data_IF_823819954899
#
_entry.id   IF_823819954899
#
_cell.length_a   1.000
_cell.length_b   1.000
_cell.length_c   1.000
_cell.angle_alpha   90.00
_cell.angle_beta   90.00
_cell.angle_gamma   90.00
#
_symmetry.space_group_name_H-M   'P 1'
#
loop_
_entity.id
_entity.type
_entity.pdbx_description
1 polymer ?
#
# COMPACT_ATOMS: atom_id res chain seq x y z
N UNK A 1 -14.45 -6.49 -30.01
CA UNK A 1 -13.41 -5.36 -29.76
C UNK A 1 -12.46 -6.02 -28.54
N UNK A 2 -11.14 -5.19 -28.54
CA UNK A 2 -10.29 -5.56 -27.48
C UNK A 2 -10.39 -5.42 -26.31
N UNK A 3 -9.68 -6.47 -25.49
CA UNK A 3 -10.11 -6.61 -24.11
C UNK A 3 -8.38 -6.75 -23.72
N UNK A 4 -8.10 -5.82 -22.60
CA UNK A 4 -7.50 -5.31 -21.44
C UNK A 4 -7.53 -5.90 -20.49
N UNK A 5 -6.70 -6.81 -20.07
CA UNK A 5 -6.18 -7.76 -18.92
C UNK A 5 -5.36 -6.82 -17.85
N UNK A 6 -5.50 -6.71 -16.88
CA UNK A 6 -4.96 -5.48 -16.24
C UNK A 6 -4.44 -6.84 -14.63
N UNK A 7 -3.20 -7.17 -14.41
CA UNK A 7 -3.04 -7.52 -13.08
C UNK A 7 -2.90 -6.06 -12.14
N UNK A 8 -3.08 -6.64 -10.87
CA UNK A 8 -3.63 -5.57 -9.75
C UNK A 8 -3.04 -6.56 -8.47
N UNK A 9 -2.32 -5.86 -8.16
CA UNK A 9 -1.45 -6.27 -6.51
C UNK A 9 -1.85 -5.00 -5.76
N UNK A 10 -1.76 -5.29 -4.29
CA UNK A 10 -1.47 -4.32 -3.19
C UNK A 10 -0.10 -4.01 -3.09
N UNK A 11 0.11 -2.30 -2.83
CA UNK A 11 1.52 -1.90 -2.50
C UNK A 11 2.53 -2.65 -1.40
N UNK A 12 1.85 -2.83 -0.22
CA UNK A 12 2.43 -3.68 0.48
C UNK A 12 1.55 -5.28 0.83
N UNK A 13 1.34 -6.04 -0.26
CA UNK A 13 0.62 -7.05 -0.09
C UNK A 13 0.78 -7.66 -1.83
N UNK A 14 2.28 -8.01 -1.95
CA UNK A 14 2.76 -8.35 -3.08
C UNK A 14 1.60 -10.12 -3.41
N UNK A 15 1.41 -10.76 -2.22
CA UNK A 15 0.93 -12.23 -2.27
C UNK A 15 -0.72 -11.96 -2.65
N UNK A 16 -1.71 -10.53 -3.05
CA UNK A 16 -2.53 -10.48 -3.33
C UNK A 16 -2.59 -10.17 -4.51
N UNK A 17 -3.18 -10.82 -5.55
CA UNK A 17 -3.31 -10.41 -7.33
C UNK A 17 -4.83 -10.99 -7.35
N UNK A 18 -4.94 -10.07 -8.31
CA UNK A 18 -6.42 -10.37 -9.24
C UNK A 18 -6.04 -10.27 -10.62
N UNK A 19 -6.61 -10.47 -11.62
CA UNK A 19 -6.33 -10.18 -12.75
C UNK A 19 -7.48 -9.78 -13.62
N UNK A 20 -8.10 -8.85 -14.40
CA UNK A 20 -9.14 -8.42 -14.88
C UNK A 20 -9.43 -8.23 -16.08
N UNK A 21 -10.10 -9.16 -16.76
CA UNK A 21 -10.30 -8.48 -17.85
C UNK A 21 -11.55 -7.13 -18.19
N UNK A 22 -11.61 -6.54 -19.22
CA UNK A 22 -12.00 -5.35 -19.20
C UNK A 22 -11.95 -4.81 -20.78
N UNK A 23 -13.41 -4.24 -21.45
CA UNK A 23 -13.33 -3.77 -22.59
C UNK A 23 -12.30 -2.44 -22.43
N UNK A 24 -11.85 -1.98 -23.59
CA UNK A 24 -11.16 -0.85 -24.20
C UNK A 24 -12.01 0.23 -23.87
N UNK A 25 -13.21 -0.03 -24.33
CA UNK A 25 -14.13 1.42 -24.15
C UNK A 25 -14.76 1.19 -22.90
N UNK A 26 -14.64 0.29 -22.08
CA UNK A 26 -15.16 1.02 -20.33
C UNK A 26 -14.13 1.62 -19.80
N UNK A 27 -14.85 2.05 -18.60
CA UNK A 27 -14.28 3.55 -17.95
C UNK A 27 -13.61 2.79 -16.70
N UNK A 28 -12.56 4.20 -16.04
CA UNK A 28 -12.09 3.89 -15.03
C UNK A 28 -13.18 3.33 -13.96
N UNK A 29 -14.28 4.08 -13.45
CA UNK A 29 -14.95 3.88 -13.15
C UNK A 29 -15.19 2.39 -13.35
N UNK A 30 -15.76 1.46 -14.26
CA UNK A 30 -16.10 -0.21 -14.23
C UNK A 30 -15.03 -0.97 -13.65
N UNK A 31 -14.06 -0.21 -13.97
CA UNK A 31 -12.35 -1.14 -13.78
C UNK A 31 -11.93 -0.80 -11.77
N UNK A 32 -12.67 0.49 -11.35
CA UNK A 32 -12.60 0.29 -9.87
C UNK A 32 -13.82 -0.41 -9.13
N UNK A 33 -15.05 -0.59 -10.04
CA UNK A 33 -15.76 -1.15 -9.04
C UNK A 33 -15.94 -3.02 -9.41
N UNK A 34 -14.59 -3.15 -10.75
CA UNK A 34 -14.85 -4.58 -11.01
C UNK A 34 -13.23 -4.82 -9.23
N UNK A 35 -12.44 -4.09 -9.25
CA UNK A 35 -11.40 -4.42 -8.27
C UNK A 35 -12.24 -4.69 -6.75
N UNK A 36 -13.31 -3.32 -6.35
CA UNK A 36 -13.71 -3.90 -5.26
C UNK A 36 -14.86 -5.14 -5.10
N UNK A 37 -15.13 -5.17 -6.09
CA UNK A 37 -16.06 -6.19 -6.21
C UNK A 37 -15.54 -7.76 -5.67
N UNK A 38 -14.04 -7.94 -6.51
CA UNK A 38 -12.68 -9.02 -5.98
C UNK A 38 -12.19 -8.83 -4.38
N UNK A 39 -12.34 -7.64 -3.90
CA UNK A 39 -11.91 -7.59 -2.66
C UNK A 39 -13.19 -7.48 -1.81
N UNK A 40 -14.48 -7.34 -1.81
CA UNK A 40 -15.40 -7.00 -0.91
C UNK A 40 -15.16 -5.81 -0.46
N UNK A 41 -14.38 -4.56 -0.99
CA UNK A 41 -14.62 -3.54 -0.37
C UNK A 41 -15.47 -2.44 -1.04
N UNK A 42 -15.70 -1.40 -0.47
CA UNK A 42 -17.19 -0.38 -0.93
C UNK A 42 -16.82 0.15 -1.64
N UNK A 43 -17.53 0.19 -3.06
CA UNK A 43 -16.95 0.95 -4.32
C UNK A 43 -17.39 2.60 -4.46
N UNK A 44 -18.53 2.47 -2.84
CA UNK A 44 -18.61 4.43 -3.41
C UNK A 44 -17.21 5.37 -2.61
N UNK A 45 -16.51 4.60 -2.00
CA UNK A 45 -15.51 5.62 -1.64
C UNK A 45 -14.68 6.79 -2.43
N UNK A 46 -13.93 7.45 -1.95
CA UNK A 46 -13.29 8.70 -2.79
C UNK A 46 -12.07 7.92 -3.38
N UNK A 47 -11.39 7.60 -4.53
CA UNK A 47 -10.59 7.43 -4.67
C UNK A 47 -9.87 7.76 -6.27
N UNK A 48 -8.65 7.49 -6.58
CA UNK A 48 -8.38 7.84 -7.74
C UNK A 48 -7.09 6.88 -8.80
N UNK A 49 -7.21 6.75 -9.83
CA UNK A 49 -6.19 6.59 -10.50
C UNK A 49 -5.28 7.16 -11.03
N UNK A 50 -3.99 7.10 -10.66
CA UNK A 50 -2.65 7.83 -11.84
C UNK A 50 -2.17 7.54 -12.40
N UNK A 51 -2.44 8.03 -14.06
CA UNK A 51 -1.17 7.71 -14.93
C UNK A 51 0.46 7.09 -14.74
N UNK A 52 0.81 6.25 -14.79
CA UNK A 52 2.32 5.98 -14.05
C UNK A 52 3.40 5.71 -15.10
N UNK A 53 4.38 5.80 -14.32
CA UNK A 53 5.73 5.33 -15.61
C UNK A 53 6.19 4.12 -14.43
N UNK A 54 7.24 3.63 -15.28
CA UNK A 54 7.96 2.55 -14.71
C UNK A 54 8.11 1.94 -13.57
N UNK A 55 8.26 3.37 -12.57
CA UNK A 55 8.68 3.72 -11.09
C UNK A 55 7.81 3.55 -10.42
N UNK A 56 6.50 3.06 -11.05
CA UNK A 56 5.32 3.58 -10.28
C UNK A 56 5.12 5.09 -9.62
N UNK A 57 5.57 6.37 -10.42
CA UNK A 57 5.50 7.76 -10.39
C UNK A 57 4.38 8.19 -10.26
N UNK A 58 3.42 8.90 -9.19
CA UNK A 58 1.97 9.14 -9.70
C UNK A 58 2.21 10.43 -10.65
N UNK A 59 1.43 9.96 -12.26
CA UNK A 59 1.33 11.53 -13.03
C UNK A 59 -0.40 12.01 -13.23
N UNK A 60 -0.88 12.14 -13.96
CA UNK A 60 -2.05 12.50 -14.33
C UNK A 60 -3.03 12.10 -13.42
N UNK A 61 -4.60 12.74 -12.72
CA UNK A 61 -5.02 11.88 -11.81
C UNK A 61 -6.28 11.88 -12.62
N UNK A 62 -7.35 10.55 -12.65
CA UNK A 62 -8.24 10.60 -12.37
C UNK A 62 -9.28 9.96 -11.65
N UNK A 63 -10.35 10.89 -11.16
CA UNK A 63 -10.88 10.89 -9.72
C UNK A 63 -12.19 10.34 -9.83
N UNK A 64 -12.47 9.69 -8.67
CA UNK A 64 -13.91 9.35 -8.36
C UNK A 64 -14.76 9.82 -7.62
N UNK A 65 -15.47 10.82 -7.51
CA UNK A 65 -15.97 11.44 -5.80
C UNK A 65 -15.01 12.16 -5.77
N UNK A 66 -14.06 13.30 -6.59
CA UNK A 66 -13.33 14.25 -6.04
C UNK A 66 -13.76 15.67 -5.25
N UNK A 67 -12.83 15.78 -4.57
CA UNK A 67 -13.40 17.40 -3.72
C UNK A 67 -13.24 18.60 -4.42
N UNK A 68 -13.67 19.74 -4.40
CA UNK A 68 -14.77 20.62 -5.14
C UNK A 68 -13.19 21.62 -4.70
N UNK A 69 -11.89 21.65 -4.69
CA UNK A 69 -10.58 22.11 -5.05
C UNK A 69 -10.00 20.90 -6.40
N UNK A 70 -10.60 19.81 -6.49
CA UNK A 70 -10.23 18.66 -7.19
C UNK A 70 -11.34 19.29 -8.69
N UNK A 71 -12.28 19.22 -8.82
CA UNK A 71 -12.94 20.26 -9.77
C UNK A 71 -12.61 21.06 -10.27
N UNK A 72 -12.68 22.30 -8.74
CA UNK A 72 -11.66 23.61 -9.70
C UNK A 72 -10.84 23.47 -10.46
N UNK A 73 -9.89 22.30 -10.50
CA UNK A 73 -8.45 22.33 -10.96
C UNK A 73 -8.61 21.33 -12.48
N UNK A 74 -10.15 21.16 -12.54
CA UNK A 74 -10.36 20.28 -14.12
C UNK A 74 -9.86 19.00 -13.63
N UNK A 75 -9.79 18.65 -12.67
CA UNK A 75 -9.41 16.97 -12.59
C UNK A 75 -10.19 15.97 -13.61
N UNK A 76 -9.96 15.01 -14.57
CA UNK A 76 -10.74 14.00 -15.13
C UNK A 76 -11.14 13.37 -14.22
N UNK A 77 -12.91 12.61 -14.88
CA UNK A 77 -13.44 12.04 -13.64
C UNK A 77 -13.28 10.33 -14.15
N UNK A 78 -13.42 9.19 -13.05
CA UNK A 78 -13.45 7.94 -13.76
C UNK A 78 -14.62 7.84 -14.67
N UNK A 79 -15.32 7.82 -14.54
CA UNK A 79 -16.97 7.85 -14.83
C UNK A 79 -17.01 8.44 -16.09
N UNK A 80 -16.02 9.52 -16.51
CA UNK A 80 -15.87 9.73 -18.42
C UNK A 80 -14.54 9.25 -18.97
N UNK A 81 -13.87 8.90 -18.23
CA UNK A 81 -12.43 8.15 -18.97
C UNK A 81 -12.63 6.96 -19.26
N UNK A 82 -11.95 6.82 -20.65
CA UNK A 82 -12.47 5.09 -21.46
C UNK A 82 -10.89 4.92 -21.02
N UNK A 83 -10.72 3.53 -20.66
CA UNK A 83 -9.44 3.20 -20.78
C UNK A 83 -8.32 3.22 -22.00
N UNK A 84 -9.11 3.13 -23.08
CA UNK A 84 -8.21 3.22 -24.39
C UNK A 84 -8.10 4.43 -24.41
N UNK A 85 -8.39 5.93 -23.61
CA UNK A 85 -7.60 7.11 -23.90
C UNK A 85 -6.31 7.04 -23.12
N UNK A 86 -5.74 6.50 -22.35
CA UNK A 86 -5.51 6.45 -21.48
C UNK A 86 -3.87 5.29 -21.01
N UNK A 87 -4.21 4.45 -22.34
CA UNK A 87 -3.52 2.86 -22.47
C UNK A 87 -2.71 3.13 -23.90
N UNK A 88 -1.16 4.06 -23.74
CA UNK A 88 -0.45 4.70 -24.90
C UNK A 88 0.64 2.89 -24.67
N UNK A 89 1.16 2.27 -23.52
CA UNK A 89 2.13 1.38 -24.14
C UNK A 89 1.30 0.00 -23.83
N UNK A 90 1.75 -1.17 -24.44
CA UNK A 90 1.13 -2.75 -23.81
C UNK A 90 1.33 -3.07 -22.74
N UNK A 91 2.89 -2.16 -21.71
CA UNK A 91 2.89 -2.43 -20.02
C UNK A 91 2.37 -1.03 -19.87
N UNK A 92 0.92 -0.28 -19.69
CA UNK A 92 0.84 0.73 -19.34
C UNK A 92 0.71 0.51 -17.91
N UNK A 93 1.08 1.42 -16.72
CA UNK A 93 0.84 1.60 -15.67
C UNK A 93 0.03 2.69 -14.99
N UNK A 94 -0.81 1.92 -14.11
CA UNK A 94 -1.63 2.87 -13.33
C UNK A 94 -1.58 2.81 -11.56
N UNK A 95 -1.24 3.41 -11.00
CA UNK A 95 -0.92 3.48 -9.11
C UNK A 95 -2.39 4.15 -8.86
N UNK A 96 -2.70 3.35 -8.44
CA UNK A 96 -4.42 3.46 -7.64
C UNK A 96 -4.64 3.78 -6.38
N UNK A 97 -5.34 4.45 -5.95
CA UNK A 97 -5.56 5.30 -4.40
C UNK A 97 -7.12 4.34 -3.70
N UNK A 98 -7.33 3.48 -3.28
CA UNK A 98 -8.61 3.49 -2.74
C UNK A 98 -8.85 3.83 -1.46
N UNK A 99 -10.34 4.60 -1.35
CA UNK A 99 -10.35 5.49 -0.08
C UNK A 99 -9.18 6.42 0.66
N UNK A 100 -9.31 7.94 0.59
CA UNK A 100 -8.96 8.73 0.63
C UNK A 100 -8.62 9.18 2.13
N UNK A 101 -9.98 8.42 2.97
CA UNK A 101 -10.03 8.30 4.70
C UNK A 101 -9.43 7.30 5.19
N UNK A 102 -8.83 5.82 4.96
CA UNK A 102 -8.51 4.76 4.81
C UNK A 102 -7.68 4.26 3.79
N UNK A 103 -6.71 4.49 3.12
CA UNK A 103 -5.88 4.62 1.61
C UNK A 103 -5.33 3.13 1.86
N UNK A 104 -5.83 2.59 0.81
CA UNK A 104 -5.14 1.12 0.36
C UNK A 104 -4.52 1.95 -1.32
N UNK A 105 -3.26 1.14 -1.19
CA UNK A 105 -2.53 1.47 -2.27
C UNK A 105 -2.41 0.27 -3.18
N UNK A 106 -2.44 0.83 -4.84
CA UNK A 106 -2.60 -0.51 -5.64
C UNK A 106 -1.58 -0.47 -6.88
N UNK A 107 -1.45 -1.41 -6.83
CA UNK A 107 -0.24 -1.85 -8.31
C UNK A 107 -1.18 -2.31 -9.45
N UNK A 108 -1.33 -1.18 -10.70
CA UNK A 108 -2.45 -1.97 -11.90
C UNK A 108 -1.32 -1.88 -13.54
N UNK A 109 -1.04 -2.93 -13.71
CA UNK A 109 -0.60 -2.90 -15.00
C UNK A 109 -1.46 -3.61 -15.94
N UNK A 110 -1.33 -3.38 -17.04
CA UNK A 110 -1.45 -3.64 -18.43
C UNK A 110 -0.45 -5.00 -18.24
N UNK A 111 -1.03 -6.41 -18.55
CA UNK A 111 -0.47 -7.63 -18.76
C UNK A 111 -0.44 -8.11 -20.17
N UNK A 112 -1.95 -7.74 -20.92
CA UNK A 112 -2.21 -8.37 -22.10
C UNK A 112 -3.04 -7.74 -22.77
N UNK A 113 -3.57 -7.57 -24.23
CA UNK A 113 -4.28 -7.33 -24.78
C UNK A 113 -4.69 -8.36 -25.96
N UNK A 114 -6.14 -8.49 -25.84
CA UNK A 114 -6.82 -9.43 -26.40
C UNK A 114 -7.82 -9.13 -27.46
N UNK A 115 -7.33 -9.28 -28.60
CA UNK A 115 -8.20 -8.80 -30.10
C UNK A 115 -9.79 -9.19 -29.84
N UNK A 116 -10.07 -10.30 -29.96
CA UNK A 116 -10.73 -11.17 -29.70
C UNK A 116 -11.68 -10.98 -28.48
N UNK A 117 -12.89 -10.49 -28.60
CA UNK A 117 -13.75 -10.72 -27.22
C UNK A 117 -14.69 -12.21 -27.44
N UNK A 118 -15.08 -12.72 -25.87
CA UNK A 118 -16.17 -13.99 -25.69
C UNK A 118 -17.05 -13.59 -25.46
N UNK A 119 -17.94 -13.70 -26.64
CA UNK A 119 -19.39 -13.17 -26.67
C UNK A 119 -20.37 -13.37 -25.74
N UNK A 120 -19.87 -14.63 -24.99
CA UNK A 120 -20.80 -15.34 -24.03
C UNK A 120 -20.26 -14.65 -22.15
N UNK A 121 -18.98 -13.84 -21.92
CA UNK A 121 -18.48 -13.57 -21.22
C UNK A 121 -18.83 -11.79 -21.12
N UNK A 122 -19.63 -11.48 -19.83
CA UNK A 122 -19.83 -10.18 -19.61
C UNK A 122 -18.57 -9.52 -18.85
N UNK A 123 -18.42 -8.74 -19.15
CA UNK A 123 -16.70 -7.66 -19.06
C UNK A 123 -17.23 -6.54 -18.05
N UNK A 124 -16.91 -6.17 -17.30
CA UNK A 124 -15.26 -6.57 -16.70
C UNK A 124 -15.67 -8.35 -15.46
N UNK A 125 -14.69 -8.69 -15.91
CA UNK A 125 -14.43 -10.08 -16.07
C UNK A 125 -13.20 -10.52 -14.76
N UNK A 126 -13.48 -11.07 -13.54
CA UNK A 126 -12.55 -11.25 -12.63
C UNK A 126 -11.80 -12.76 -13.58
N UNK A 127 -10.27 -13.06 -14.13
CA UNK A 127 -9.76 -13.99 -14.50
C UNK A 127 -9.27 -14.68 -13.22
N UNK A 128 -9.03 -14.13 -12.27
CA UNK A 128 -7.62 -15.11 -11.50
C UNK A 128 -8.08 -14.11 -9.84
N UNK A 129 -7.49 -14.72 -8.97
CA UNK A 129 -7.70 -14.32 -7.43
C UNK A 129 -6.97 -15.04 -6.78
N UNK A 130 -5.77 -14.78 -6.15
CA UNK A 130 -4.83 -14.96 -5.20
C UNK A 130 -5.15 -14.57 -4.17
N UNK A 131 -4.55 -15.09 -3.28
CA UNK A 131 -4.85 -14.16 -1.84
C UNK A 131 -6.09 -13.74 -1.33
N UNK A 132 -6.06 -13.53 0.28
CA UNK A 132 -7.25 -12.78 1.09
C UNK A 132 -6.69 -11.13 0.85
N UNK A 133 -7.62 -10.27 0.90
CA UNK A 133 -7.86 -8.95 0.19
C UNK A 133 -8.02 -8.64 2.03
N UNK A 134 -6.76 -7.33 2.53
CA UNK A 134 -6.56 -7.29 3.60
C UNK A 134 -7.96 -6.88 4.28
N UNK A 135 -7.99 -7.14 5.15
CA UNK A 135 -9.31 -6.42 5.86
C UNK A 135 -9.64 -4.97 6.59
N UNK A 136 -10.22 -3.82 6.31
CA UNK A 136 -10.36 -3.28 6.97
C UNK A 136 -10.79 -2.98 8.10
N UNK A 137 -10.36 -2.49 8.78
CA UNK A 137 -11.20 -2.74 10.48
C UNK A 137 -11.53 -1.40 10.70
N UNK A 138 -12.49 -0.58 11.10
CA UNK A 138 -13.01 0.06 11.66
C UNK A 138 -12.50 0.25 12.69
N UNK A 139 -12.13 1.63 13.68
CA UNK A 139 -11.67 1.31 14.92
C UNK A 139 -12.67 1.39 15.78
N UNK A 140 -13.95 1.43 15.32
CA UNK A 140 -15.68 1.13 15.80
C UNK A 140 -15.78 -0.38 15.88
N UNK A 141 -15.06 -1.04 15.45
CA UNK A 141 -15.66 -2.61 15.17
C UNK A 141 -14.44 -3.67 15.53
N UNK A 142 -13.55 -2.79 16.37
CA UNK A 142 -12.17 -3.66 16.75
C UNK A 142 -12.57 -4.93 17.41
N UNK A 143 -13.37 -4.69 18.39
CA UNK A 143 -13.53 -5.81 19.45
C UNK A 143 -14.63 -6.69 18.77
N UNK A 144 -15.18 -6.58 17.67
CA UNK A 144 -15.65 -7.82 17.04
C UNK A 144 -14.91 -8.46 16.04
N UNK A 145 -13.70 -8.03 15.55
CA UNK A 145 -12.69 -8.52 15.13
C UNK A 145 -11.66 -9.38 16.05
N UNK A 146 -11.52 -8.66 17.04
CA UNK A 146 -10.64 -9.65 17.67
C UNK A 146 -11.63 -11.05 18.70
N UNK A 147 -12.76 -11.06 18.59
CA UNK A 147 -13.39 -12.12 18.91
C UNK A 147 -13.75 -12.93 18.19
N UNK A 148 -13.96 -12.46 16.43
CA UNK A 148 -13.65 -13.52 15.36
C UNK A 148 -12.18 -14.05 15.40
N UNK A 149 -11.62 -12.99 15.54
CA UNK A 149 -9.79 -14.09 15.08
C UNK A 149 -9.64 -15.08 16.57
N UNK A 150 -10.20 -14.75 17.69
CA UNK A 150 -10.30 -15.38 18.81
C UNK A 150 -10.92 -17.23 18.35
N UNK A 151 -12.04 -17.07 17.61
CA UNK A 151 -12.99 -18.11 17.53
C UNK A 151 -12.17 -18.55 16.16
N UNK A 152 -11.02 -18.41 15.08
CA UNK A 152 -10.73 -19.53 15.24
C UNK A 152 -9.57 -19.80 15.31
N UNK A 153 -8.50 -19.20 16.17
CA UNK A 153 -7.46 -19.55 16.93
C UNK A 153 -7.94 -20.55 17.81
N UNK A 154 -8.97 -21.02 18.06
CA UNK A 154 -9.33 -22.67 19.33
C UNK A 154 -8.65 -23.51 19.17
N UNK A 155 -8.51 -23.80 17.37
CA UNK A 155 -7.55 -25.12 17.12
C UNK A 155 -5.98 -24.92 17.56
N UNK A 156 -5.93 -24.06 18.16
CA UNK A 156 -4.44 -23.91 18.84
C UNK A 156 -4.61 -23.76 20.54
N UNK A 157 -5.76 -23.94 21.21
CA UNK A 157 -5.39 -24.05 22.48
C UNK A 157 -4.50 -24.85 23.11
N UNK A 158 -3.40 -25.48 23.29
CA UNK A 158 -2.43 -25.99 23.56
C UNK A 158 -2.19 -25.67 24.80
N UNK A 159 -2.06 -24.16 25.42
CA UNK A 159 -2.08 -23.28 26.01
C UNK A 159 -3.07 -23.84 27.43
N UNK A 160 -4.48 -23.77 27.29
CA UNK A 160 -4.96 -24.55 28.03
C UNK A 160 -4.99 -26.02 28.55
N UNK A 161 -4.37 -26.91 27.52
CA UNK A 161 -4.15 -28.17 27.72
C UNK A 161 -3.01 -28.74 28.77
N UNK A 162 -2.21 -27.93 28.86
CA UNK A 162 -1.30 -27.68 29.76
C UNK A 162 -1.66 -27.85 31.34
N UNK A 163 -2.75 -28.30 31.84
CA UNK A 163 -3.19 -28.61 33.19
C UNK A 163 -1.99 -28.43 34.25
N UNK A 164 -1.73 -27.39 34.38
CA UNK A 164 -0.54 -27.24 34.93
C UNK A 164 -0.90 -27.37 37.23
N UNK A 165 -0.92 -28.54 37.28
CA UNK A 165 -1.23 -28.74 38.71
C UNK A 165 -0.34 -28.11 39.45
N UNK A 166 -0.69 -26.94 40.15
CA UNK A 166 -0.10 -26.28 40.80
C UNK A 166 0.97 -27.22 42.38
N UNK A 167 0.93 -28.28 42.72
CA UNK A 167 0.97 -29.49 43.36
C UNK A 167 2.84 -29.65 42.80
N UNK A 168 3.32 -29.59 42.10
CA UNK A 168 4.73 -30.16 41.74
C UNK A 168 5.66 -29.05 41.66
N UNK A 169 5.17 -28.04 42.52
CA UNK A 169 6.61 -26.83 42.86
C UNK A 169 7.52 -27.16 43.85
N UNK A 170 7.16 -28.50 44.54
CA UNK A 170 8.26 -29.16 45.75
C UNK A 170 9.27 -29.37 44.75
N UNK A 171 9.36 -29.75 43.83
CA UNK A 171 11.16 -30.17 42.93
C UNK A 171 11.30 -29.17 42.48
N UNK A 172 11.07 -27.84 41.96
CA UNK A 172 11.74 -26.56 41.54
C UNK A 172 12.32 -26.08 42.55
N UNK A 173 12.52 -26.36 43.98
CA UNK A 173 13.13 -26.35 45.13
C UNK A 173 14.48 -26.96 45.29
N UNK A 174 14.39 -27.91 44.88
CA UNK A 174 15.44 -28.90 44.49
C UNK A 174 16.63 -28.59 43.65
N UNK A 175 16.10 -27.60 42.74
CA UNK A 175 17.12 -26.84 41.94
C UNK A 175 17.89 -26.11 42.24
N UNK A 176 18.95 -26.05 43.09
CA UNK A 176 19.09 -25.34 43.82
C UNK A 176 19.99 -23.82 43.15
N UNK A 177 19.55 -22.57 43.14
CA UNK A 177 19.75 -21.70 42.89
C UNK A 177 20.81 -20.91 42.34
N UNK A 178 20.67 -20.83 40.81
CA UNK A 178 21.36 -20.18 39.79
C UNK A 178 20.82 -19.79 38.63
N UNK A 179 20.46 -19.03 39.13
CA UNK A 179 19.42 -17.48 38.57
C UNK A 179 20.85 -16.99 38.17
N UNK A 180 20.86 -16.37 37.15
CA UNK A 180 21.87 -15.46 37.26
C UNK A 180 21.57 -14.16 37.60
N UNK A 181 21.96 -13.58 38.32
CA UNK A 181 22.16 -12.45 38.89
C UNK A 181 22.38 -11.37 38.46
N UNK A 182 21.52 -10.39 37.71
CA UNK A 182 21.93 -9.10 37.58
C UNK A 182 22.33 -8.38 38.66
N UNK A 183 23.75 -8.37 38.48
CA UNK A 183 24.37 -7.17 39.11
C UNK A 183 23.95 -5.65 39.13
N UNK A 184 22.86 -5.10 39.86
CA UNK A 184 23.01 -3.86 40.03
C UNK A 184 24.33 -2.74 40.67
N UNK A 185 24.83 -2.19 39.39
CA UNK A 185 26.16 -1.45 39.76
C UNK A 185 25.62 0.30 39.97
N UNK A 186 25.12 0.80 40.71
CA UNK A 186 24.89 2.10 41.34
C UNK A 186 25.85 2.46 41.91
N UNK A 187 25.74 4.06 41.86
CA UNK A 187 26.37 5.03 42.13
C UNK A 187 28.24 5.25 41.86
N UNK A 188 28.85 6.47 41.45
CA UNK A 188 28.47 7.63 41.69
C UNK A 188 29.52 8.88 40.90
N UNK A 189 29.22 10.04 40.59
CA UNK A 189 29.70 10.95 39.88
C UNK A 189 31.33 11.15 39.76
N UNK A 190 31.73 12.40 39.03
CA UNK A 190 32.85 13.26 38.90
C UNK A 190 32.46 13.66 37.49
N UNK A 191 32.74 15.29 37.69
CA UNK A 191 32.91 16.45 36.95
C UNK A 191 34.74 16.25 36.25
N UNK A 192 34.74 16.46 35.13
CA UNK A 192 35.14 17.68 34.58
C UNK A 192 35.56 17.90 33.22
N UNK A 193 36.07 19.28 33.53
CA UNK A 193 35.84 20.18 31.37
C UNK A 193 36.54 19.56 30.07
N UNK A 194 36.38 20.27 29.11
CA UNK A 194 36.84 21.03 27.87
C UNK A 194 37.74 20.58 27.32
N UNK A 195 37.68 19.86 26.31
CA UNK A 195 38.82 20.86 25.05
C UNK A 195 38.05 20.25 23.61
N UNK A 196 37.62 21.55 22.81
CA UNK A 196 37.16 21.62 21.51
C UNK A 196 38.83 21.05 20.75
N UNK A 197 38.59 20.16 20.02
CA UNK A 197 39.31 19.49 18.68
C UNK A 197 38.76 19.09 17.14
N UNK A 198 38.56 19.75 16.90
CA UNK A 198 38.15 19.36 15.03
C UNK A 198 38.69 20.85 14.21
N UNK A 199 40.17 20.61 13.67
CA UNK A 199 39.96 22.15 12.79
C UNK A 199 39.78 21.31 11.70
N UNK A 200 39.67 21.67 10.61
CA UNK A 200 39.45 21.82 8.87
C UNK A 200 39.64 23.22 8.31
N UNK A 201 40.51 23.30 7.89
CA UNK A 201 40.94 24.75 7.15
C UNK A 201 40.50 24.33 5.50
N UNK A 202 40.38 25.60 4.77
CA UNK A 202 40.39 26.12 3.59
C UNK A 202 40.14 24.92 2.71
N UNK A 203 38.98 25.79 1.49
CA UNK A 203 39.19 26.07 0.26
C UNK A 203 38.61 26.89 -0.57
N UNK A 204 38.87 27.78 -0.75
CA UNK A 204 38.35 29.35 -1.80
C UNK A 204 38.07 28.78 -3.16
N UNK A 205 37.18 28.86 -3.37
CA UNK A 205 36.73 29.04 -4.92
C UNK A 205 35.81 30.27 -5.40
N UNK A 206 36.37 31.30 -5.53
CA UNK A 206 35.78 32.61 -6.03
C UNK A 206 35.61 32.01 -7.77
N UNK A 207 34.33 31.61 -8.72
CA UNK A 207 34.40 31.74 -9.72
C UNK A 207 33.09 32.98 -10.19
N UNK A 208 33.62 34.20 -10.84
CA UNK A 208 32.97 34.94 -11.48
C UNK A 208 31.52 34.73 -12.57
N UNK A 209 30.70 35.43 -12.51
CA UNK A 209 29.74 35.49 -13.60
C UNK A 209 29.31 36.89 -13.59
N UNK A 210 30.30 37.84 -14.40
CA UNK A 210 29.87 38.86 -15.33
C UNK A 210 29.56 38.57 -16.29
N UNK A 211 28.49 38.66 -17.42
CA UNK A 211 28.04 38.86 -18.88
C UNK A 211 26.84 39.16 -18.47
N UNK A 212 26.23 40.58 -19.20
CA UNK A 212 26.65 41.04 -20.57
C UNK A 212 25.75 41.56 -21.19
N UNK A 213 25.07 42.82 -21.21
CA UNK A 213 24.04 43.06 -21.90
C UNK A 213 23.42 43.16 -23.69
N UNK A 214 22.65 43.12 -24.19
CA UNK A 214 21.91 43.71 -24.96
C UNK A 214 22.27 43.63 -26.80
N UNK A 215 21.08 43.02 -27.36
CA UNK A 215 21.13 43.88 -28.63
C UNK A 215 21.45 42.81 -30.26
N UNK A 216 20.18 43.12 -30.67
CA UNK A 216 20.01 43.40 -32.41
C UNK A 216 20.73 42.38 -33.66
N UNK A 217 20.03 41.63 -34.15
CA UNK A 217 19.44 42.22 -36.08
C UNK A 217 19.07 40.87 -36.22
#
# INVERSE_FOLDING_TARGET
MAIYRFRISFEDFDDVVREIDIKTNQTFEDLHRAIHRSTGYDAEKSSSFYVSTDNWIKGDEIALLPNQRKIDNGITLMGKSKLSSFVEDPHQKFYYIYNFERPFDFHVELIKIILENDPNIEYPFLVKSIGEAPKIIDKNNMAGFVAAATATSSEFDFLNELDFVPEDTEELEAMGGRGINAEEVDEESEEEEEKDEFAEGDDDYAEDFGSGKDDDY
#
